data_IF_799931083175
#
_entry.id   IF_799931083175
#
_cell.length_a   1.000
_cell.length_b   1.000
_cell.length_c   1.000
_cell.angle_alpha   90.00
_cell.angle_beta   90.00
_cell.angle_gamma   90.00
#
_symmetry.space_group_name_H-M   'P 1'
#
loop_
_entity.id
_entity.type
_entity.pdbx_description
1 polymer ?
#
# COMPACT_ATOMS: atom_id res chain seq x y z
N UNK A 1 5.44 -17.84 -17.90
CA UNK A 1 5.97 -17.72 -18.89
C UNK A 1 5.23 -18.04 -19.85
N UNK A 2 6.06 -17.10 -20.99
CA UNK A 2 5.25 -17.19 -22.29
C UNK A 2 5.25 -18.15 -23.19
N UNK A 3 4.37 -18.63 -23.25
CA UNK A 3 4.44 -20.06 -24.29
C UNK A 3 4.71 -19.19 -26.14
N UNK A 4 5.37 -19.39 -26.67
CA UNK A 4 5.42 -18.89 -28.23
C UNK A 4 4.50 -19.76 -28.87
N UNK A 5 4.10 -20.82 -29.09
CA UNK A 5 3.99 -21.74 -29.59
C UNK A 5 4.39 -22.80 -30.91
N UNK A 6 4.61 -22.68 -31.97
CA UNK A 6 5.73 -23.42 -32.60
C UNK A 6 6.72 -22.57 -32.53
N UNK A 7 7.84 -23.15 -32.21
CA UNK A 7 9.48 -22.51 -32.71
C UNK A 7 9.70 -22.70 -34.02
N UNK A 8 10.09 -21.51 -33.90
CA UNK A 8 10.39 -21.01 -35.65
C UNK A 8 11.84 -22.11 -35.96
N UNK A 9 11.91 -22.59 -36.94
CA UNK A 9 12.75 -23.18 -37.75
C UNK A 9 13.71 -23.16 -38.71
N UNK A 10 14.82 -23.40 -39.18
CA UNK A 10 15.88 -22.86 -39.80
C UNK A 10 15.70 -24.13 -40.80
N UNK A 11 15.44 -24.30 -41.94
CA UNK A 11 15.61 -25.16 -43.28
C UNK A 11 17.29 -24.91 -43.87
N UNK A 12 18.07 -26.01 -44.28
CA UNK A 12 19.13 -25.89 -44.93
C UNK A 12 19.61 -27.49 -45.62
N UNK A 13 19.70 -27.22 -46.94
CA UNK A 13 20.55 -28.63 -47.04
C UNK A 13 21.72 -28.88 -46.79
N UNK A 14 22.17 -28.48 -46.21
CA UNK A 14 23.87 -28.49 -45.37
C UNK A 14 24.50 -28.55 -44.10
N UNK A 15 22.87 -28.45 -43.44
CA UNK A 15 23.06 -27.98 -42.34
C UNK A 15 23.60 -26.57 -41.79
N UNK A 16 22.97 -25.99 -40.42
CA UNK A 16 22.89 -24.93 -40.07
C UNK A 16 23.06 -24.83 -38.79
N UNK A 17 23.47 -24.36 -38.19
CA UNK A 17 23.57 -23.31 -36.59
C UNK A 17 22.68 -22.08 -36.57
N UNK A 18 21.70 -22.31 -35.68
CA UNK A 18 21.27 -21.36 -35.44
C UNK A 18 21.07 -20.65 -33.77
N UNK A 19 20.74 -19.19 -33.69
CA UNK A 19 20.94 -19.14 -32.43
C UNK A 19 18.79 -17.99 -32.37
N UNK A 20 18.44 -18.50 -31.01
CA UNK A 20 17.51 -17.63 -31.16
C UNK A 20 17.56 -16.45 -29.73
N UNK A 21 17.44 -15.12 -29.48
CA UNK A 21 17.33 -14.38 -29.26
C UNK A 21 16.28 -13.65 -28.96
N UNK A 22 15.83 -13.37 -27.80
CA UNK A 22 14.48 -12.63 -27.20
C UNK A 22 14.61 -11.64 -26.82
N UNK A 23 14.23 -9.99 -27.26
CA UNK A 23 14.16 -8.79 -26.53
C UNK A 23 13.28 -8.32 -26.17
N UNK A 24 13.17 -8.36 -25.07
CA UNK A 24 11.54 -7.85 -24.27
C UNK A 24 11.25 -6.53 -24.28
N UNK A 25 10.65 -5.84 -25.25
CA UNK A 25 10.57 -4.32 -25.00
C UNK A 25 9.32 -3.61 -24.61
N UNK A 26 8.83 -4.43 -23.59
CA UNK A 26 7.42 -4.15 -22.67
C UNK A 26 7.82 -3.62 -21.88
N UNK A 27 6.86 -2.39 -22.02
CA UNK A 27 6.46 -1.50 -20.81
C UNK A 27 5.28 -1.67 -20.21
N UNK A 28 5.27 -1.26 -18.72
CA UNK A 28 3.97 -1.69 -18.03
C UNK A 28 3.28 -2.84 -18.41
N UNK A 29 3.69 -4.03 -19.25
CA UNK A 29 3.47 -5.16 -19.53
C UNK A 29 2.88 -5.62 -20.82
N UNK A 30 3.12 -3.94 -21.20
CA UNK A 30 2.49 -3.76 -22.70
C UNK A 30 3.64 -3.60 -23.85
N UNK A 31 3.51 -3.52 -25.40
CA UNK A 31 4.53 -2.82 -26.22
C UNK A 31 5.23 -4.19 -26.70
N UNK A 32 6.58 -4.42 -26.93
CA UNK A 32 6.94 -5.35 -28.37
C UNK A 32 7.81 -6.31 -27.68
N UNK A 33 7.59 -7.61 -28.07
CA UNK A 33 8.72 -8.58 -27.90
C UNK A 33 9.73 -8.76 -29.12
N UNK A 34 10.32 -8.74 -29.09
CA UNK A 34 11.10 -9.35 -30.51
C UNK A 34 11.98 -10.72 -30.39
N UNK A 35 11.47 -11.59 -31.36
CA UNK A 35 12.55 -12.65 -31.15
C UNK A 35 13.92 -12.80 -32.49
N UNK A 36 14.93 -12.62 -32.56
CA UNK A 36 15.34 -12.79 -33.45
C UNK A 36 16.39 -14.15 -33.66
N UNK A 37 15.80 -14.34 -34.52
CA UNK A 37 16.43 -16.06 -35.01
C UNK A 37 17.94 -15.97 -36.28
N UNK A 38 18.80 -16.24 -35.55
CA UNK A 38 20.43 -15.88 -36.54
C UNK A 38 20.47 -17.20 -36.83
N UNK A 39 20.77 -17.28 -38.20
CA UNK A 39 21.39 -18.96 -38.68
C UNK A 39 22.65 -18.39 -39.20
N UNK A 40 23.86 -19.78 -39.46
CA UNK A 40 25.00 -19.39 -39.79
C UNK A 40 24.80 -20.95 -40.52
N UNK A 41 24.91 -20.27 -42.35
CA UNK A 41 25.37 -21.43 -43.41
C UNK A 41 26.77 -21.73 -43.49
N UNK A 42 26.80 -22.61 -44.59
CA UNK A 42 28.60 -22.44 -45.23
C UNK A 42 28.70 -21.44 -45.71
N UNK A 43 30.10 -21.10 -45.59
CA UNK A 43 30.76 -20.01 -46.28
C UNK A 43 30.80 -18.89 -45.52
N UNK A 44 29.91 -18.70 -43.93
CA UNK A 44 29.57 -17.76 -43.58
C UNK A 44 28.57 -16.89 -43.83
N UNK A 45 27.84 -17.79 -44.40
CA UNK A 45 26.30 -17.53 -45.24
C UNK A 45 25.56 -16.65 -43.77
N UNK A 46 25.44 -15.62 -43.05
CA UNK A 46 24.34 -15.39 -41.99
C UNK A 46 23.04 -14.95 -42.42
N UNK A 47 22.03 -15.48 -42.15
CA UNK A 47 20.85 -14.88 -42.03
C UNK A 47 20.21 -14.61 -40.73
N UNK A 48 19.72 -13.30 -40.76
CA UNK A 48 18.61 -12.87 -39.41
C UNK A 48 16.94 -12.84 -39.96
N UNK A 49 16.41 -13.37 -39.13
CA UNK A 49 15.02 -13.29 -39.23
C UNK A 49 14.58 -12.32 -38.00
N UNK A 50 13.22 -11.97 -37.81
CA UNK A 50 12.87 -11.22 -36.62
C UNK A 50 11.52 -11.21 -36.46
N UNK A 51 11.00 -11.99 -35.63
CA UNK A 51 9.44 -12.00 -35.39
C UNK A 51 9.15 -11.01 -34.42
N UNK A 52 8.03 -10.11 -34.90
CA UNK A 52 7.39 -9.32 -33.99
C UNK A 52 6.25 -9.39 -33.18
N UNK A 53 6.18 -9.33 -32.03
CA UNK A 53 4.86 -9.47 -31.03
C UNK A 53 4.51 -8.77 -30.29
N UNK A 54 3.33 -8.10 -30.48
CA UNK A 54 2.76 -7.00 -30.01
C UNK A 54 1.92 -7.57 -28.87
N UNK A 55 2.59 -7.38 -27.50
CA UNK A 55 1.30 -7.19 -26.73
C UNK A 55 0.52 -6.18 -26.00
N UNK A 56 -0.77 -6.05 -26.38
CA UNK A 56 -1.72 -5.25 -25.96
C UNK A 56 -2.86 -6.10 -25.14
N UNK A 57 -3.63 -4.58 -24.90
CA UNK A 57 -4.55 -5.12 -23.97
C UNK A 57 -4.47 -5.66 -22.12
N UNK A 58 -3.88 -4.49 -21.61
CA UNK A 58 -3.18 -5.06 -20.37
C UNK A 58 -4.58 -4.20 -19.51
N UNK A 59 -5.10 -5.28 -18.64
CA UNK A 59 -5.84 -4.36 -17.71
C UNK A 59 -5.54 -3.77 -16.82
N UNK A 60 -5.92 -2.12 -17.00
CA UNK A 60 -5.31 -0.97 -16.34
C UNK A 60 -5.81 -1.00 -14.43
N UNK A 61 -4.72 -1.30 -13.53
CA UNK A 61 -5.18 -0.70 -12.55
C UNK A 61 -5.97 0.09 -12.15
N UNK A 62 -7.22 -0.51 -11.39
CA UNK A 62 -8.46 0.84 -11.50
C UNK A 62 -8.58 0.34 -10.02
N UNK A 63 -8.93 2.01 -9.44
CA UNK A 63 -9.44 2.24 -8.07
C UNK A 63 -11.12 2.93 -7.68
N UNK A 64 -11.82 2.33 -7.05
CA UNK A 64 -13.01 2.56 -7.35
C UNK A 64 -12.99 3.65 -6.45
N UNK A 65 -13.73 4.95 -6.89
CA UNK A 65 -14.30 6.00 -5.73
C UNK A 65 -15.50 6.08 -5.29
N UNK A 66 -16.49 5.59 -5.95
CA UNK A 66 -17.53 4.83 -5.06
C UNK A 66 -18.07 4.24 -4.53
N UNK A 67 -17.71 3.14 -5.19
CA UNK A 67 -17.99 1.98 -3.77
C UNK A 67 -16.84 1.24 -2.97
N UNK A 68 -15.75 2.16 -3.12
CA UNK A 68 -14.76 1.95 -2.26
C UNK A 68 -13.86 0.61 -2.05
N UNK A 69 -14.50 -0.18 -0.90
CA UNK A 69 -13.85 -1.25 -0.46
C UNK A 69 -14.79 -2.17 -1.43
N UNK A 70 -15.07 -2.46 -2.58
CA UNK A 70 -15.79 -3.59 -2.71
C UNK A 70 -15.04 -4.11 -4.09
N UNK A 71 -14.75 -5.47 -3.61
CA UNK A 71 -13.62 -6.41 -4.41
C UNK A 71 -13.90 -6.70 -5.86
N UNK A 72 -15.38 -6.44 -5.88
CA UNK A 72 -15.74 -6.55 -7.73
C UNK A 72 -15.58 -5.43 -8.79
N UNK A 73 -15.26 -4.07 -7.90
CA UNK A 73 -14.87 -3.08 -8.62
C UNK A 73 -13.87 -2.21 -8.20
N UNK A 74 -12.75 -2.86 -7.88
CA UNK A 74 -11.30 -1.54 -7.07
C UNK A 74 -10.56 -3.23 -7.38
N UNK A 75 -9.44 -2.39 -7.77
CA UNK A 75 -7.95 -3.39 -7.39
C UNK A 75 -7.12 -3.53 -5.65
N UNK A 76 -7.96 -2.10 -5.76
CA UNK A 76 -7.19 -1.80 -4.22
C UNK A 76 -8.37 -1.46 -2.92
N UNK A 77 -7.59 -2.14 -1.91
CA UNK A 77 -8.73 -2.32 -0.57
C UNK A 77 -8.29 -0.61 0.48
N UNK A 78 -8.99 0.00 0.58
CA UNK A 78 -8.21 1.05 1.70
C UNK A 78 -8.98 0.57 2.67
N UNK A 79 -7.55 1.27 3.91
CA UNK A 79 -7.54 0.87 5.70
C UNK A 79 -8.95 1.14 6.25
N UNK A 80 -8.65 0.34 7.63
CA UNK A 80 -10.17 0.51 8.04
C UNK A 80 -10.59 2.37 8.01
N UNK A 81 -11.59 2.41 8.26
CA UNK A 81 -12.33 4.25 8.39
C UNK A 81 -11.88 4.71 7.21
N UNK A 82 -11.19 4.82 6.19
CA UNK A 82 -11.00 5.39 5.45
C UNK A 82 -12.27 5.47 4.41
N UNK A 83 -12.85 4.27 3.92
CA UNK A 83 -14.40 4.43 2.99
C UNK A 83 -15.87 4.29 4.17
N UNK A 84 -15.34 4.44 5.65
CA UNK A 84 -16.40 5.00 6.03
C UNK A 84 -16.36 6.39 6.70
N UNK A 85 -15.19 7.08 6.61
CA UNK A 85 -15.23 8.02 6.90
C UNK A 85 -15.24 8.45 8.51
N UNK A 86 -15.28 6.99 9.01
CA UNK A 86 -15.14 7.47 10.97
C UNK A 86 -13.92 7.09 11.26
N UNK A 87 -13.25 7.82 12.22
CA UNK A 87 -11.94 7.61 12.96
C UNK A 87 -11.96 6.09 13.46
N UNK A 88 -10.57 5.84 13.40
CA UNK A 88 -10.25 4.58 14.14
C UNK A 88 -9.48 4.31 15.13
N UNK A 89 -10.32 4.08 16.35
CA UNK A 89 -9.80 4.02 17.73
C UNK A 89 -8.94 3.20 18.35
N UNK A 90 -7.57 3.68 18.55
CA UNK A 90 -6.58 2.90 19.35
C UNK A 90 -6.32 3.31 20.69
N UNK A 91 -6.57 2.25 21.49
CA UNK A 91 -6.47 2.22 22.80
C UNK A 91 -4.67 2.07 23.73
N UNK A 92 -4.76 3.56 24.74
CA UNK A 92 -3.31 3.43 25.51
C UNK A 92 -2.42 5.02 24.44
N UNK A 93 -2.10 5.78 25.18
CA UNK A 93 -1.28 7.19 25.07
C UNK A 93 -0.09 6.81 23.76
N UNK A 94 0.41 5.50 24.04
CA UNK A 94 1.93 4.85 23.64
C UNK A 94 1.32 3.78 22.66
N UNK A 95 0.10 3.71 21.95
CA UNK A 95 -0.55 2.87 20.78
C UNK A 95 0.96 2.71 19.64
N UNK A 96 0.65 1.65 18.80
CA UNK A 96 1.16 1.55 18.13
C UNK A 96 0.81 1.98 16.79
N UNK A 97 0.96 3.45 15.88
CA UNK A 97 0.33 4.21 14.97
C UNK A 97 1.05 3.67 13.59
N UNK A 98 2.18 2.63 13.58
CA UNK A 98 2.74 2.49 12.59
C UNK A 98 1.57 1.32 11.28
N UNK A 99 1.85 1.94 10.12
CA UNK A 99 1.15 0.83 8.94
C UNK A 99 0.57 -0.70 9.28
N UNK A 100 1.46 -1.06 9.67
CA UNK A 100 1.19 -2.58 10.33
C UNK A 100 0.75 -3.02 11.16
N UNK A 101 0.08 -1.97 12.09
CA UNK A 101 -0.91 -2.52 13.29
C UNK A 101 -2.36 -2.26 12.80
N UNK A 102 -2.23 -4.10 12.91
CA UNK A 102 -3.40 -4.79 12.23
C UNK A 102 -4.88 -4.09 12.52
N UNK A 103 -4.95 -3.16 13.51
CA UNK A 103 -6.19 -2.51 13.53
C UNK A 103 -6.33 -0.85 12.93
N UNK A 104 -5.05 -0.74 12.49
CA UNK A 104 -5.16 0.81 11.23
C UNK A 104 -5.78 -0.20 9.70
N UNK A 105 -4.61 -0.75 9.66
CA UNK A 105 -4.21 -1.51 8.37
C UNK A 105 -3.43 -0.55 7.37
N UNK A 106 -3.60 -1.27 6.01
CA UNK A 106 -2.75 -0.08 5.33
C UNK A 106 -3.39 -1.15 3.84
N UNK A 107 -3.18 0.53 2.75
CA UNK A 107 -3.90 0.56 1.06
C UNK A 107 -3.29 -1.30 1.13
N UNK A 108 -4.27 -2.15 0.10
CA UNK A 108 -3.81 -3.64 0.03
C UNK A 108 -4.26 -4.16 -1.27
N UNK A 109 -3.45 -4.27 -2.06
CA UNK A 109 -3.80 -4.84 -3.72
C UNK A 109 -4.45 -5.91 -3.70
N UNK A 110 -5.46 -6.39 -4.40
CA UNK A 110 -6.36 -7.10 -4.88
C UNK A 110 -6.05 -7.88 -5.80
N UNK A 111 -6.19 -7.22 -7.33
CA UNK A 111 -6.27 -7.71 -7.93
C UNK A 111 -5.19 -7.11 -8.91
N UNK A 112 -4.80 -8.00 -10.13
CA UNK A 112 -3.80 -7.50 -10.65
C UNK A 112 -1.97 -7.24 -10.74
N UNK A 113 -2.01 -7.90 -9.52
CA UNK A 113 -0.52 -8.18 -8.91
C UNK A 113 0.39 -9.10 -10.08
N UNK A 114 -0.33 -10.19 -10.63
CA UNK A 114 0.51 -10.89 -11.45
C UNK A 114 0.51 -10.75 -13.10
N UNK A 115 -0.58 -9.67 -13.14
CA UNK A 115 -0.25 -9.28 -14.71
C UNK A 115 0.68 -8.26 -15.53
N UNK A 116 1.25 -7.66 -14.69
CA UNK A 116 2.57 -6.79 -14.65
C UNK A 116 2.08 -5.10 -15.56
N UNK A 117 1.30 -5.01 -15.47
CA UNK A 117 0.02 -4.18 -15.53
C UNK A 117 0.39 -3.07 -15.48
N UNK A 118 0.74 -3.08 -14.04
CA UNK A 118 0.62 -1.82 -13.26
C UNK A 118 2.14 -1.79 -12.68
N UNK A 119 2.50 -0.41 -11.90
CA UNK A 119 3.87 -0.22 -11.44
C UNK A 119 2.84 0.45 -10.30
N UNK A 120 2.95 -0.39 -9.00
CA UNK A 120 1.85 0.66 -7.77
C UNK A 120 3.10 1.12 -6.87
N UNK A 121 3.00 2.24 -6.28
CA UNK A 121 4.00 2.75 -5.27
C UNK A 121 3.03 3.03 -4.11
N UNK A 122 2.81 2.82 -3.07
CA UNK A 122 1.96 3.25 -1.77
C UNK A 122 2.81 3.74 -0.71
N UNK A 123 2.09 5.03 -0.79
CA UNK A 123 3.22 6.25 0.67
C UNK A 123 1.98 6.84 1.46
N UNK A 124 2.40 7.04 2.92
CA UNK A 124 1.50 7.84 3.73
C UNK A 124 2.12 8.71 4.08
N UNK A 125 1.87 9.98 4.29
CA UNK A 125 1.94 10.73 5.22
C UNK A 125 0.88 11.04 6.31
N UNK A 126 1.88 11.77 7.50
CA UNK A 126 0.85 11.72 8.88
C UNK A 126 1.08 13.07 9.45
N UNK A 127 0.13 13.74 10.03
CA UNK A 127 0.12 14.96 10.61
C UNK A 127 -0.93 14.49 12.06
N UNK A 128 0.27 15.15 12.55
CA UNK A 128 -0.08 14.62 14.25
C UNK A 128 -0.51 15.75 15.22
N UNK A 129 -1.75 15.81 15.67
CA UNK A 129 -2.53 16.67 16.64
C UNK A 129 -2.75 16.30 18.40
N UNK A 130 -1.60 16.96 18.77
CA UNK A 130 -1.67 16.52 20.54
C UNK A 130 -2.47 17.42 21.19
N UNK A 131 -3.17 17.83 20.66
CA UNK A 131 -4.08 19.25 21.21
C UNK A 131 -6.05 19.10 21.06
N UNK A 132 -6.07 18.01 21.16
CA UNK A 132 -7.70 17.33 21.54
C UNK A 132 -8.63 17.03 22.30
N UNK A 133 -9.52 17.11 22.74
CA UNK A 133 -10.91 16.98 23.56
C UNK A 133 -11.07 15.54 23.77
N UNK A 134 -10.52 14.57 24.51
CA UNK A 134 -10.81 13.30 24.95
C UNK A 134 -10.29 12.66 23.80
N UNK A 135 -8.73 12.97 23.89
CA UNK A 135 -7.63 11.86 23.40
C UNK A 135 -6.39 12.35 23.65
N UNK A 136 -4.99 11.28 23.32
CA UNK A 136 -3.77 12.06 23.50
C UNK A 136 -3.64 12.19 22.66
N UNK A 137 -3.70 12.27 21.61
CA UNK A 137 -3.60 12.89 19.91
C UNK A 137 -4.66 12.10 19.10
N UNK A 138 -4.66 12.80 17.95
CA UNK A 138 -5.41 12.88 16.78
C UNK A 138 -4.06 12.65 15.31
N UNK A 139 -4.27 11.55 14.95
CA UNK A 139 -3.55 11.51 13.52
C UNK A 139 -4.30 11.56 12.43
N UNK A 140 -4.15 12.57 10.99
CA UNK A 140 -4.64 12.16 9.66
C UNK A 140 -3.43 11.74 8.80
N UNK A 141 -3.58 10.84 8.38
CA UNK A 141 -2.46 9.82 7.77
C UNK A 141 -3.36 9.80 6.61
N UNK A 142 -2.55 10.90 5.45
CA UNK A 142 -3.19 10.53 4.31
C UNK A 142 -1.90 9.71 2.99
N UNK A 143 -3.18 8.73 2.54
CA UNK A 143 -2.80 7.92 2.03
C UNK A 143 -2.35 8.49 0.53
N UNK A 144 -1.13 8.22 -0.18
CA UNK A 144 -1.38 8.01 -1.92
C UNK A 144 -0.70 7.13 -2.36
N UNK A 145 -1.55 6.72 -3.04
CA UNK A 145 -1.11 5.39 -4.34
C UNK A 145 -0.68 5.33 -5.61
N UNK A 146 -0.04 5.22 -6.09
CA UNK A 146 0.07 5.78 -7.79
C UNK A 146 0.55 4.69 -8.71
N UNK A 147 -0.07 4.62 -9.74
CA UNK A 147 0.21 3.33 -10.66
C UNK A 147 1.53 4.26 -11.52
N UNK A 148 2.30 4.16 -11.20
CA UNK A 148 3.38 4.40 -12.87
C UNK A 148 2.91 4.21 -13.80
N UNK A 149 2.37 2.93 -14.58
CA UNK A 149 2.15 2.75 -15.41
C UNK A 149 1.20 3.91 -16.13
N UNK A 150 0.48 4.20 -15.75
CA UNK A 150 -0.89 5.13 -15.82
C UNK A 150 -0.19 6.83 -15.78
N UNK A 151 0.57 7.22 -14.46
CA UNK A 151 0.43 8.33 -13.88
C UNK A 151 1.66 9.26 -14.70
N UNK A 152 0.76 10.27 -15.79
CA UNK A 152 1.75 11.78 -15.86
C UNK A 152 1.66 12.82 -15.41
N UNK A 153 2.04 13.46 -14.27
CA UNK A 153 1.97 14.48 -14.21
C UNK A 153 2.34 15.81 -15.12
N UNK A 154 2.67 15.47 -16.08
CA UNK A 154 2.48 16.21 -16.79
C UNK A 154 1.34 16.46 -17.99
N UNK A 155 0.84 15.65 -18.17
CA UNK A 155 -0.27 15.54 -19.18
C UNK A 155 -1.68 15.18 -18.08
N UNK A 156 -1.88 14.54 -17.71
CA UNK A 156 -2.58 14.46 -16.40
C UNK A 156 -2.29 13.83 -15.35
N UNK A 157 -2.37 15.06 -14.03
CA UNK A 157 -1.63 14.85 -12.96
C UNK A 157 -2.62 13.82 -11.67
N UNK A 158 -4.28 13.53 -12.53
CA UNK A 158 -4.71 12.72 -11.66
C UNK A 158 -5.26 11.25 -12.03
N UNK A 159 -4.63 11.01 -13.21
CA UNK A 159 -4.84 9.30 -13.52
C UNK A 159 -3.65 9.26 -12.78
N UNK A 160 -3.89 7.82 -12.48
CA UNK A 160 -3.39 6.92 -12.16
C UNK A 160 -2.78 7.24 -10.60
N UNK A 161 -3.40 8.04 -10.05
CA UNK A 161 -3.09 8.35 -8.63
C UNK A 161 -4.45 9.15 -7.88
N UNK A 162 -4.20 7.94 -6.52
CA UNK A 162 -5.46 8.37 -5.72
C UNK A 162 -5.05 8.51 -4.39
N UNK A 163 -5.91 9.28 -3.65
CA UNK A 163 -5.61 9.58 -2.28
C UNK A 163 -6.73 9.63 -0.96
N UNK A 164 -6.52 9.00 -0.18
CA UNK A 164 -7.71 9.50 0.85
C UNK A 164 -6.79 9.51 2.39
N UNK A 165 -7.53 10.06 3.01
CA UNK A 165 -7.15 10.20 4.33
C UNK A 165 -7.86 9.20 5.40
N UNK A 166 -7.23 8.86 5.87
CA UNK A 166 -7.24 8.39 7.80
C UNK A 166 -7.47 8.76 8.64
N UNK A 167 -8.21 8.83 9.52
CA UNK A 167 -8.62 9.58 10.78
C UNK A 167 -8.18 8.37 11.65
N UNK A 168 -7.18 8.25 12.69
CA UNK A 168 -6.57 8.08 13.70
C UNK A 168 -6.92 8.74 14.71
N UNK A 169 -7.79 8.30 16.02
CA UNK A 169 -8.12 8.58 17.59
C UNK A 169 -7.03 7.99 18.49
N UNK A 170 -6.09 8.32 18.88
CA UNK A 170 -5.57 7.97 19.89
C UNK A 170 -5.88 7.68 21.60
N UNK A 171 -6.14 7.30 22.37
CA UNK A 171 -6.97 7.72 23.56
C UNK A 171 -6.61 6.76 24.78
N UNK A 172 -6.67 7.39 26.19
CA UNK A 172 -6.30 6.07 27.20
C UNK A 172 -7.98 5.61 27.82
N UNK A 173 -8.24 4.90 27.23
CA UNK A 173 -9.53 4.24 28.18
C UNK A 173 -9.28 3.81 28.97
N UNK A 174 -8.41 3.35 30.27
CA UNK A 174 -7.69 2.74 30.89
C UNK A 174 -8.29 3.70 32.21
N UNK A 175 -9.33 3.12 33.18
CA UNK A 175 -9.38 4.06 34.25
C UNK A 175 -8.32 4.18 35.10
N UNK A 176 -7.67 5.06 35.57
CA UNK A 176 -6.64 5.36 36.52
C UNK A 176 -6.94 4.27 37.97
N UNK A 177 -5.76 3.97 38.07
CA UNK A 177 -6.00 2.36 39.35
C UNK A 177 -5.39 3.41 40.78
N UNK A 178 -5.96 3.79 41.59
CA UNK A 178 -5.75 4.63 42.99
C UNK A 178 -5.13 3.54 44.30
N UNK A 179 -3.73 3.20 44.40
CA UNK A 179 -3.38 2.01 45.08
C UNK A 179 -2.77 2.86 46.30
N UNK A 180 -3.79 2.59 48.05
CA UNK A 180 -3.27 3.31 48.77
C UNK A 180 -2.15 2.07 49.81
N UNK A 181 -0.64 3.43 50.18
CA UNK A 181 0.38 2.17 50.67
C UNK A 181 0.07 1.67 51.82
N UNK A 182 -1.26 1.78 52.64
CA UNK A 182 -1.98 1.29 53.89
C UNK A 182 -2.80 0.48 53.63
N UNK A 183 -3.44 -0.08 52.85
CA UNK A 183 -4.80 -0.88 52.90
C UNK A 183 -5.80 -0.69 52.40
N UNK A 184 -7.02 -1.08 52.03
CA UNK A 184 -8.00 -0.39 51.06
C UNK A 184 -8.27 1.16 51.14
N UNK A 185 -8.41 1.76 50.01
CA UNK A 185 -8.49 3.45 50.38
C UNK A 185 -9.69 3.63 51.00
N UNK A 186 -10.05 3.70 52.07
CA UNK A 186 -11.00 4.40 53.09
C UNK A 186 -11.18 5.30 53.20
N UNK A 187 -12.42 5.90 53.64
CA UNK A 187 -12.27 7.51 53.72
C UNK A 187 -11.58 7.66 55.12
N UNK A 188 -10.37 8.21 54.40
CA UNK A 188 -9.85 8.99 55.93
C UNK A 188 -10.41 10.04 56.89
N UNK A 189 -10.93 9.76 58.04
CA UNK A 189 -11.45 10.81 58.64
C UNK A 189 -10.39 11.24 59.55
N UNK A 190 -10.08 12.84 58.61
CA UNK A 190 -9.28 13.84 59.03
C UNK A 190 -9.92 14.60 59.66
N UNK A 191 -9.28 14.65 61.36
CA UNK A 191 -9.77 15.60 62.48
C UNK A 191 -9.75 16.83 62.13
N UNK A 192 -10.10 18.17 61.22
CA UNK A 192 -9.88 19.25 61.09
C UNK A 192 -9.28 20.22 62.05
N UNK A 193 -8.07 20.05 62.28
CA UNK A 193 -7.73 21.26 63.74
C UNK A 193 -8.83 22.24 63.68
N UNK A 194 -9.36 23.02 64.74
CA UNK A 194 -10.36 24.27 64.71
C UNK A 194 -9.63 25.35 63.67
N UNK A 195 -10.11 25.97 63.13
CA UNK A 195 -9.86 26.70 62.01
C UNK A 195 -8.92 26.74 61.05
N UNK A 196 -8.83 25.53 60.52
CA UNK A 196 -8.10 25.18 59.02
C UNK A 196 -8.67 24.06 58.50
N UNK A 197 -9.53 24.61 57.59
CA UNK A 197 -10.45 23.60 56.42
C UNK A 197 -9.35 23.21 55.15
N UNK A 198 -7.97 22.99 55.42
CA UNK A 198 -7.23 22.30 54.47
C UNK A 198 -6.39 21.16 54.82
N UNK A 199 -6.68 20.24 53.90
CA UNK A 199 -6.36 18.65 53.92
C UNK A 199 -4.69 18.85 52.54
N UNK A 200 -4.00 18.35 53.18
CA UNK A 200 -2.63 18.60 52.40
C UNK A 200 -2.73 16.71 52.22
N UNK A 201 -3.18 15.96 50.77
CA UNK A 201 -2.80 14.51 50.49
C UNK A 201 -1.81 14.81 49.68
N UNK A 202 -0.45 13.91 50.46
CA UNK A 202 0.79 13.57 49.34
C UNK A 202 0.62 12.27 48.67
N UNK A 203 0.65 12.55 47.33
CA UNK A 203 0.58 11.23 46.55
C UNK A 203 2.21 11.28 46.14
N UNK A 204 2.74 9.81 46.70
CA UNK A 204 4.11 9.72 45.88
C UNK A 204 3.75 8.34 45.22
#
# INVERSE_FOLDING_TARGET
ELQWGFDGYVLSNCGANYTITVNDLRECGQGVIQRIISAQGPNNLNITAIQTIWVVDCDPFYVDDVTCNDPRYTDLLWPNGVCTQTPVTIDGCGADISPDNPQLGKPTIINNADDNCALISIEHFDEIFTIEPDACFKVLRKWVVIDWCQYDPFIDPTKGRWERVQIIKVRDQDKPVVTCNVGPCEPATINAKLGVCVGHISLT
#
